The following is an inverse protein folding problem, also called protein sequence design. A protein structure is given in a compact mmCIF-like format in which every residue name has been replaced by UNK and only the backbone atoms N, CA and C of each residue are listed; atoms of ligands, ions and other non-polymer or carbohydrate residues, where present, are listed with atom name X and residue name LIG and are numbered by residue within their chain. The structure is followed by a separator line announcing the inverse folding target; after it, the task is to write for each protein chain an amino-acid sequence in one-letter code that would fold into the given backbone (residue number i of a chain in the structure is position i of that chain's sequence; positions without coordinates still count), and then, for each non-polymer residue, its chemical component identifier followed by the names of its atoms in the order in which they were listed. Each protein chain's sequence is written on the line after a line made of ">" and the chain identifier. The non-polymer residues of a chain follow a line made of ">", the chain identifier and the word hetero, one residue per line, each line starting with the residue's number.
data_IF_393688464032
#
_entry.id   IF_393688464032
#
_cell.length_a   1.000
_cell.length_b   1.000
_cell.length_c   1.000
_cell.angle_alpha   90.00
_cell.angle_beta   90.00
_cell.angle_gamma   90.00
#
_symmetry.space_group_name_H-M   'P 1'
#
loop_
_entity.id
_entity.type
_entity.pdbx_description
1 polymer ?
#
# COMPACT_ATOMS: atom_id res chain seq x y z
N UNK A 1 1.60 -12.50 20.58
CA UNK A 1 0.24 -11.45 19.73
C UNK A 1 0.15 -12.63 18.77
N UNK A 2 -1.54 -12.11 18.50
CA UNK A 2 -2.71 -12.86 17.52
C UNK A 2 -2.34 -12.61 16.05
N UNK A 3 -3.28 -13.20 15.19
CA UNK A 3 -2.79 -13.25 13.54
C UNK A 3 -3.72 -11.76 13.02
N UNK A 4 -5.25 -11.75 14.53
CA UNK A 4 -5.56 -10.48 14.37
C UNK A 4 -4.64 -8.78 14.68
N UNK A 5 -3.98 -8.87 15.45
CA UNK A 5 -3.02 -8.12 15.71
C UNK A 5 -1.93 -7.76 14.64
N UNK A 6 -1.66 -8.62 14.73
CA UNK A 6 -0.47 -8.59 12.95
C UNK A 6 -1.02 -8.08 11.94
N UNK A 7 -2.20 -8.23 11.70
CA UNK A 7 -3.02 -7.92 10.37
C UNK A 7 -3.34 -6.53 10.26
N UNK A 8 -3.65 -6.13 11.77
CA UNK A 8 -4.23 -4.65 12.21
C UNK A 8 -2.70 -3.86 12.25
N UNK A 9 -1.67 -4.02 12.80
CA UNK A 9 -0.63 -3.53 12.72
C UNK A 9 -0.03 -3.29 11.04
N UNK A 10 0.36 -4.65 10.25
CA UNK A 10 0.20 -4.37 8.91
C UNK A 10 -0.75 -3.21 8.33
N UNK A 11 -2.44 -3.32 8.52
CA UNK A 11 -3.20 -2.06 7.97
C UNK A 11 -2.74 -1.12 8.40
N UNK A 12 -2.12 -0.42 9.60
CA UNK A 12 -1.72 0.72 10.44
C UNK A 12 -0.71 1.44 9.69
N UNK A 13 0.49 0.64 8.86
CA UNK A 13 1.61 0.79 7.70
C UNK A 13 0.75 1.26 6.78
N UNK A 14 0.11 0.48 6.07
CA UNK A 14 -0.12 0.44 4.77
C UNK A 14 -1.17 1.89 4.83
N UNK A 15 -2.27 2.14 5.97
CA UNK A 15 -2.62 3.40 6.01
C UNK A 15 -1.48 4.51 6.21
N UNK A 16 -0.56 4.54 6.67
CA UNK A 16 0.02 5.65 7.09
C UNK A 16 0.91 5.97 5.76
N UNK A 17 1.35 5.02 5.29
CA UNK A 17 2.09 5.37 3.70
C UNK A 17 0.98 5.70 2.68
N UNK A 18 0.08 5.14 2.60
CA UNK A 18 -1.03 5.62 2.08
C UNK A 18 -1.19 7.01 1.93
N UNK A 19 -1.84 7.63 3.39
CA UNK A 19 -1.82 9.12 3.82
C UNK A 19 -0.65 10.15 3.45
N UNK A 20 0.33 9.56 3.65
CA UNK A 20 1.71 10.53 3.21
C UNK A 20 1.72 10.46 1.45
N UNK A 21 1.32 9.50 0.75
CA UNK A 21 1.50 9.55 -0.61
C UNK A 21 -0.05 10.39 -1.45
N UNK A 22 -1.09 10.83 -0.17
CA UNK A 22 -2.09 11.66 -0.41
C UNK A 22 -1.85 13.37 0.07
N UNK A 23 -1.06 13.16 1.33
CA UNK A 23 0.15 14.39 0.89
C UNK A 23 1.14 14.84 0.39
N UNK A 24 1.68 14.01 -0.69
CA UNK A 24 2.43 14.49 -1.40
C UNK A 24 1.40 14.88 -2.29
N UNK A 25 0.59 13.98 -3.06
CA UNK A 25 -0.22 14.87 -4.16
C UNK A 25 -0.64 16.23 -3.66
N UNK A 26 -1.50 16.66 -2.85
CA UNK A 26 -1.94 17.50 -2.04
C UNK A 26 -0.64 18.90 -2.38
N UNK A 27 0.29 18.60 -1.67
CA UNK A 27 1.63 19.64 -1.85
C UNK A 27 1.98 19.53 -3.44
N UNK A 28 1.62 18.87 -4.55
CA UNK A 28 1.88 19.61 -5.58
C UNK A 28 0.64 20.42 -6.32
N UNK A 29 -0.53 20.63 -5.64
CA UNK A 29 -1.87 21.54 -5.95
C UNK A 29 -0.72 23.07 -5.82
N UNK A 30 -0.33 23.70 -5.07
CA UNK A 30 -0.14 25.07 -5.20
C UNK A 30 1.00 24.71 -6.54
N UNK A 31 1.82 24.43 -6.39
CA UNK A 31 2.91 24.17 -7.85
C UNK A 31 2.22 24.53 -8.73
N UNK A 32 0.86 23.43 -9.33
CA UNK A 32 0.37 23.64 -10.31
C UNK A 32 -0.75 25.22 -10.46
N UNK A 33 -0.92 25.69 -9.31
CA UNK A 33 -1.51 27.11 -9.27
C UNK A 33 -0.80 28.34 -9.38
N UNK A 34 0.47 27.97 -9.31
CA UNK A 34 1.37 28.85 -9.48
C UNK A 34 2.12 29.45 -10.64
N UNK A 35 2.00 27.89 -11.50
CA UNK A 35 2.03 27.99 -13.33
C UNK A 35 0.77 28.66 -13.96
N UNK A 36 -0.31 29.07 -12.86
CA UNK A 36 -1.32 30.09 -13.99
C UNK A 36 -0.65 31.69 -13.79
N UNK A 37 0.41 32.04 -12.98
CA UNK A 37 0.29 33.22 -13.27
C UNK A 37 1.44 33.55 -13.71
N UNK A 38 1.76 32.95 -14.37
CA UNK A 38 3.45 32.73 -15.74
C UNK A 38 3.55 32.92 -16.97
N UNK A 39 4.24 33.55 -17.56
CA UNK A 39 4.41 34.01 -19.01
C UNK A 39 3.92 32.08 -19.73
N UNK A 40 3.41 32.11 -20.81
CA UNK A 40 3.43 30.82 -21.65
C UNK A 40 4.35 30.54 -22.61
N UNK A 41 5.79 29.97 -21.83
CA UNK A 41 6.67 29.84 -22.54
C UNK A 41 6.86 28.11 -22.80
N UNK A 42 7.31 28.33 -23.99
CA UNK A 42 7.66 26.60 -24.18
C UNK A 42 8.09 25.67 -22.62
N UNK A 43 9.02 26.39 -22.40
CA UNK A 43 9.44 25.49 -20.58
C UNK A 43 8.39 25.51 -20.01
N UNK A 44 7.03 26.67 -20.11
CA UNK A 44 6.08 26.15 -18.69
C UNK A 44 5.27 24.89 -19.65
N UNK A 45 4.77 24.80 -20.83
CA UNK A 45 4.04 23.49 -21.33
C UNK A 45 4.90 22.27 -20.72
N UNK A 46 6.44 22.18 -20.61
CA UNK A 46 6.94 20.88 -20.45
C UNK A 46 6.80 20.64 -19.04
N UNK A 47 6.90 21.89 -18.05
CA UNK A 47 7.21 21.33 -16.75
C UNK A 47 5.40 21.25 -16.42
N UNK A 48 4.64 21.73 -16.44
CA UNK A 48 3.53 21.07 -16.61
C UNK A 48 2.84 19.66 -17.35
N UNK A 49 3.53 19.32 -18.01
CA UNK A 49 3.60 17.73 -18.30
C UNK A 49 4.31 17.08 -16.98
N UNK A 50 5.18 17.47 -16.78
CA UNK A 50 6.00 16.99 -16.25
C UNK A 50 5.35 16.59 -14.47
N UNK A 51 4.67 17.84 -14.09
CA UNK A 51 3.66 17.63 -13.16
C UNK A 51 2.71 16.42 -13.15
N UNK A 52 1.78 16.33 -14.37
CA UNK A 52 0.62 15.77 -14.48
C UNK A 52 1.14 14.00 -14.60
N UNK A 53 2.60 14.30 -14.85
CA UNK A 53 3.44 12.76 -14.89
C UNK A 53 3.53 12.14 -13.97
N UNK A 54 4.19 12.81 -12.78
CA UNK A 54 4.26 13.07 -11.64
C UNK A 54 2.53 12.71 -10.84
N UNK A 55 1.83 13.12 -10.91
CA UNK A 55 0.55 13.06 -10.51
C UNK A 55 -0.05 11.34 -10.37
N UNK A 56 0.12 11.32 -12.17
CA UNK A 56 -0.05 10.00 -12.46
C UNK A 56 0.26 8.91 -11.75
N UNK A 57 1.26 9.32 -11.76
CA UNK A 57 2.35 8.13 -10.89
C UNK A 57 1.95 7.83 -9.39
N UNK A 58 1.81 8.97 -8.92
CA UNK A 58 1.32 9.12 -7.51
C UNK A 58 -0.13 8.44 -7.11
N UNK A 59 -1.37 8.36 -8.39
CA UNK A 59 -2.63 8.12 -8.53
C UNK A 59 -2.47 7.23 -8.34
N UNK A 60 -1.70 5.96 -9.34
CA UNK A 60 -1.40 5.02 -9.80
C UNK A 60 -1.13 4.09 -8.34
N UNK A 61 0.30 4.99 -7.84
CA UNK A 61 0.93 4.22 -6.18
C UNK A 61 -0.41 4.13 -5.18
N UNK A 62 -1.06 5.68 -4.50
CA UNK A 62 -2.38 5.53 -3.75
C UNK A 62 -3.42 4.93 -4.36
N UNK A 63 -3.56 4.06 -5.51
CA UNK A 63 -4.74 3.05 -5.83
C UNK A 63 -4.59 1.84 -5.60
N UNK A 64 -3.08 1.66 -6.09
CA UNK A 64 -2.77 0.04 -5.28
C UNK A 64 -2.50 0.12 -3.70
N UNK A 65 -2.37 0.67 -3.16
CA UNK A 65 -1.96 0.99 -1.85
C UNK A 65 -3.58 1.00 -0.87
N UNK A 66 -4.48 1.50 -1.49
CA UNK A 66 -5.64 1.22 -1.27
C UNK A 66 -6.58 0.08 -1.82
N UNK A 67 -6.57 -0.72 -2.76
CA UNK A 67 -6.47 -1.29 -2.85
C UNK A 67 -5.83 -2.92 -1.76
N UNK A 68 -4.77 -2.58 -1.65
CA UNK A 68 -3.78 -3.67 -0.35
C UNK A 68 -5.04 -3.32 1.02
N UNK A 69 -4.81 -2.40 0.92
CA UNK A 69 -5.75 -1.73 2.49
C UNK A 69 -7.43 -2.51 2.71
N UNK A 70 -8.00 -2.15 1.36
CA UNK A 70 -8.88 -3.48 1.32
C UNK A 70 -8.65 -4.42 1.63
N UNK A 71 -7.84 -5.50 0.56
CA UNK A 71 -8.22 -6.61 0.91
C UNK A 71 -7.59 -6.97 2.23
N UNK A 72 -6.77 -6.14 3.18
CA UNK A 72 -6.05 -6.88 4.04
C UNK A 72 -7.31 -6.44 5.19
N UNK A 73 -8.41 -5.31 4.91
CA UNK A 73 -9.47 -5.13 6.26
C UNK A 73 -10.40 -6.62 5.86
N UNK A 74 -10.94 -7.29 4.60
CA UNK A 74 -11.51 -8.24 4.01
C UNK A 74 -10.87 -9.60 4.41
N UNK A 75 -9.21 -9.41 4.48
CA UNK A 75 -8.84 -10.77 5.21
C UNK A 75 -8.93 -10.79 6.89
N UNK A 76 -8.80 -9.97 7.71
CA UNK A 76 -9.40 -9.41 8.76
C UNK A 76 -10.58 -10.51 9.21
N UNK A 77 -11.56 -10.25 8.43
CA UNK A 77 -12.89 -10.65 8.58
C UNK A 77 -12.55 -12.23 8.00
N UNK A 78 -12.13 -12.71 6.99
CA UNK A 78 -12.55 -13.80 6.64
C UNK A 78 -11.25 -14.95 6.60
N UNK A 79 -10.31 -14.55 7.46
CA UNK A 79 -8.99 -15.66 7.67
C UNK A 79 -9.41 -16.69 8.42
N UNK A 80 -10.36 -17.10 9.02
CA UNK A 80 -11.31 -18.46 9.41
C UNK A 80 -12.02 -19.34 8.18
N UNK A 81 -12.93 -18.77 7.62
CA UNK A 81 -13.39 -19.25 6.21
C UNK A 81 -12.61 -19.27 4.96
N UNK A 82 -12.13 -18.78 5.03
CA UNK A 82 -11.27 -18.42 3.36
C UNK A 82 -9.86 -18.15 3.73
N UNK A 83 -9.03 -19.08 4.58
CA UNK A 83 -7.71 -19.11 5.27
C UNK A 83 -6.93 -19.21 3.74
N UNK A 84 -7.37 -19.87 2.75
CA UNK A 84 -6.44 -20.13 1.27
C UNK A 84 -5.81 -18.87 0.52
N UNK A 85 -7.36 -17.98 0.33
CA UNK A 85 -7.08 -16.70 -0.11
C UNK A 85 -6.67 -16.16 0.22
N UNK A 86 -6.73 -15.88 2.02
CA UNK A 86 -5.86 -15.49 2.46
C UNK A 86 -4.31 -14.89 2.91
N UNK A 87 -4.07 -16.19 2.52
CA UNK A 87 -3.21 -17.04 2.82
C UNK A 87 -2.35 -16.68 1.52
N UNK A 88 -3.14 -16.89 0.36
CA UNK A 88 -1.99 -16.67 -1.08
C UNK A 88 -1.99 -15.03 -1.57
N UNK A 89 -3.18 -14.49 -0.63
CA UNK A 89 -2.40 -12.32 -1.03
C UNK A 89 -1.74 -12.53 0.09
N UNK A 90 -1.60 -12.71 1.07
CA UNK A 90 -0.34 -12.43 2.21
C UNK A 90 0.67 -12.78 1.83
N UNK A 91 1.09 -14.52 0.97
CA UNK A 91 2.56 -15.05 0.29
C UNK A 91 2.15 -13.80 -0.92
N UNK A 92 1.90 -13.52 -2.03
CA UNK A 92 1.92 -12.44 -2.92
C UNK A 92 2.57 -11.50 -2.34
N UNK A 93 2.16 -10.79 -1.56
CA UNK A 93 2.48 -9.25 -1.06
C UNK A 93 3.79 -9.62 -0.20
N UNK A 94 4.32 -10.78 0.27
CA UNK A 94 5.47 -10.45 1.15
C UNK A 94 6.70 -10.89 0.24
N UNK A 95 6.15 -11.28 -1.09
CA UNK A 95 6.84 -11.68 -2.17
C UNK A 95 7.19 -10.29 -2.98
N UNK A 96 6.32 -9.97 -2.91
CA UNK A 96 6.52 -8.13 -3.65
C UNK A 96 7.39 -7.22 -2.71
N UNK A 97 6.93 -7.24 -1.36
CA UNK A 97 7.90 -6.63 -0.97
C UNK A 97 9.58 -6.94 -0.87
N UNK A 98 9.83 -8.31 -0.71
CA UNK A 98 11.20 -8.46 -1.09
C UNK A 98 11.97 -8.37 -2.25
N UNK A 99 10.87 -8.27 -3.23
CA UNK A 99 11.87 -7.64 -4.44
C UNK A 99 11.94 -5.77 -4.70
N UNK A 100 11.46 -5.35 -3.46
CA UNK A 100 11.64 -3.68 -3.34
C UNK A 100 12.83 -3.26 -2.53
N UNK A 101 13.58 -4.51 -1.76
CA UNK A 101 14.62 -4.18 -1.14
C UNK A 101 14.64 -3.61 0.32
N UNK A 102 13.63 -2.47 0.41
CA UNK A 102 13.57 -1.34 1.45
C UNK A 102 12.38 -1.22 2.41
N UNK A 103 11.27 -1.70 2.37
CA UNK A 103 10.53 -2.36 3.45
C UNK A 103 10.97 -3.78 4.04
N UNK A 104 11.95 -3.61 4.48
CA UNK A 104 12.28 -5.03 5.67
C UNK A 104 11.28 -5.52 6.94
N UNK A 105 11.30 -4.14 7.33
CA UNK A 105 10.01 -4.37 8.77
C UNK A 105 8.26 -4.50 8.02
N UNK A 106 7.64 -4.01 6.54
CA UNK A 106 6.61 -4.53 6.83
C UNK A 106 7.03 -5.81 6.05
N UNK A 107 8.08 -6.43 5.61
CA UNK A 107 8.51 -7.72 4.96
C UNK A 107 8.08 -8.32 6.10
N UNK A 108 8.89 -8.14 7.59
CA UNK A 108 8.47 -8.99 8.92
C UNK A 108 7.51 -9.02 9.06
N UNK A 109 6.47 -7.96 9.16
CA UNK A 109 4.73 -8.28 9.56
C UNK A 109 4.52 -9.33 8.61
N UNK A 110 4.32 -9.11 7.73
CA UNK A 110 3.69 -10.07 6.60
C UNK A 110 4.16 -11.40 6.79
N UNK A 111 5.48 -12.27 6.97
CA UNK A 111 5.93 -13.14 7.56
C UNK A 111 5.49 -13.89 8.37
N UNK A 112 5.46 -13.17 9.55
CA UNK A 112 4.85 -13.20 10.94
C UNK A 112 3.25 -13.52 10.82
N UNK A 113 3.01 -12.89 10.35
CA UNK A 113 1.43 -13.02 9.60
C UNK A 113 0.89 -14.59 9.16
N UNK A 114 1.94 -14.89 7.93
CA UNK A 114 1.94 -15.76 7.62
C UNK A 114 1.78 -17.08 8.15
N UNK A 115 2.94 -16.86 9.04
CA UNK A 115 3.40 -18.01 10.40
C UNK A 115 1.86 -18.21 11.21
N UNK A 116 1.74 -17.30 11.58
CA UNK A 116 0.52 -17.24 12.70
C UNK A 116 -0.63 -17.81 12.10
N UNK A 117 -1.02 -17.71 10.79
CA UNK A 117 -2.00 -18.17 10.38
C UNK A 117 -2.26 -19.33 9.93
N UNK A 118 -1.07 -20.48 9.40
CA UNK A 118 -0.18 -21.51 9.10
C UNK A 118 -1.26 -22.01 10.60
N UNK A 119 -0.63 -21.76 11.95
CA UNK A 119 -0.24 -22.34 12.96
C UNK A 119 -1.93 -22.57 13.58
N UNK A 120 -2.44 -21.62 13.15
CA UNK A 120 -4.05 -21.38 13.40
C UNK A 120 -4.70 -22.72 12.35
N UNK A 121 -4.47 -22.59 11.18
CA UNK A 121 -4.78 -23.72 10.38
C UNK A 121 -4.78 -25.29 10.76
N UNK A 122 -3.22 -25.29 10.43
CA UNK A 122 -2.72 -26.83 11.83
C UNK A 122 -3.63 -27.18 13.24
N UNK A 123 -4.05 -25.90 14.08
CA UNK A 123 -4.68 -26.58 14.83
C UNK A 123 -6.21 -26.61 14.68
N UNK A 124 -6.80 -26.11 13.51
CA UNK A 124 -7.80 -26.54 13.12
C UNK A 124 -8.16 -27.76 12.00
N UNK A 125 -7.26 -28.16 11.71
CA UNK A 125 -7.57 -30.00 10.72
C UNK A 125 -6.52 -30.48 11.51
N UNK A 126 -6.12 -30.44 12.29
CA UNK A 126 -5.44 -31.64 13.42
C UNK A 126 -6.24 -32.22 14.55
#
# INVERSE_FOLDING_TARGET
>A
MNFEDKLLQIIKYERRTFYITICFMIILIPFIVWFFGVEKTINFYFSILAILLVYLVLGVIAYKKLKIIIKLKWSLKNYVENAHEVQAFLKNRRASLKSLQGELNLYHLYDEALKLLSDILIKKYA
#
